data_IF_913360758699
#
_entry.id   IF_913360758699
#
_cell.length_a   1.000
_cell.length_b   1.000
_cell.length_c   1.000
_cell.angle_alpha   90.00
_cell.angle_beta   90.00
_cell.angle_gamma   90.00
#
_symmetry.space_group_name_H-M   'P 1'
#
loop_
_entity.id
_entity.type
_entity.pdbx_description
1 polymer ?
#
# COMPACT_ATOMS: atom_id res chain seq x y z
N UNK A 1 -7.11 -2.73 -39.91
CA UNK A 1 -5.66 -2.69 -38.82
C UNK A 1 -6.12 -1.54 -37.74
N UNK A 2 -6.33 -2.15 -36.89
CA UNK A 2 -6.78 -1.77 -35.42
C UNK A 2 -6.02 -1.12 -34.70
N UNK A 3 -5.49 0.43 -34.68
CA UNK A 3 -4.34 1.37 -34.05
C UNK A 3 -4.80 1.05 -32.42
N UNK A 4 -4.31 0.40 -31.66
CA UNK A 4 -4.01 -0.06 -30.39
C UNK A 4 -3.33 1.61 -29.97
N UNK A 5 -4.57 2.13 -29.41
CA UNK A 5 -3.80 3.22 -28.67
C UNK A 5 -3.25 3.03 -27.56
N UNK A 6 -2.04 3.87 -27.60
CA UNK A 6 -0.90 3.21 -26.60
C UNK A 6 -1.45 4.40 -25.30
N UNK A 7 -2.25 3.86 -24.57
CA UNK A 7 -3.31 4.36 -23.38
C UNK A 7 -2.05 4.84 -22.44
N UNK A 8 -1.41 6.02 -22.45
CA UNK A 8 -0.23 6.58 -21.74
C UNK A 8 -1.39 6.25 -20.14
N UNK A 9 -0.73 5.48 -19.62
CA UNK A 9 -1.28 4.85 -18.07
C UNK A 9 -0.75 6.83 -17.36
N UNK A 10 -1.96 7.24 -16.72
CA UNK A 10 -1.84 8.18 -15.64
C UNK A 10 -1.04 8.20 -14.82
N UNK A 11 -0.37 10.32 -14.24
CA UNK A 11 0.64 9.64 -13.90
C UNK A 11 0.00 9.04 -11.89
N UNK A 12 1.04 8.32 -11.83
CA UNK A 12 0.53 7.74 -10.31
C UNK A 12 1.78 8.25 -9.08
N UNK A 13 1.02 8.20 -7.95
CA UNK A 13 1.79 8.36 -6.27
C UNK A 13 1.25 7.32 -5.84
N UNK A 14 2.92 6.72 -5.08
CA UNK A 14 2.57 5.80 -4.05
C UNK A 14 2.55 6.21 -2.82
N UNK A 15 1.30 5.99 -2.16
CA UNK A 15 1.78 6.35 -0.59
C UNK A 15 1.35 5.27 -0.03
N UNK A 16 2.92 5.22 1.04
CA UNK A 16 3.71 4.29 2.20
C UNK A 16 3.17 4.97 3.88
N UNK A 17 2.07 4.33 4.36
CA UNK A 17 1.51 4.26 5.42
C UNK A 17 2.35 3.75 6.21
N UNK A 18 3.52 4.72 7.02
CA UNK A 18 4.48 4.45 8.28
C UNK A 18 4.10 5.19 9.51
N UNK A 19 2.36 5.19 9.78
CA UNK A 19 2.35 5.99 10.92
C UNK A 19 1.89 5.03 11.97
N UNK A 20 1.35 3.90 11.69
CA UNK A 20 0.99 2.84 12.71
C UNK A 20 1.78 2.95 14.29
N UNK A 21 1.24 2.60 15.80
CA UNK A 21 1.96 2.24 16.81
C UNK A 21 2.22 0.94 16.49
N UNK A 22 3.52 0.93 16.80
CA UNK A 22 4.14 -0.08 16.79
C UNK A 22 4.44 -0.93 18.40
N UNK A 23 3.21 -0.58 19.29
CA UNK A 23 3.12 -1.65 20.39
C UNK A 23 3.33 -3.10 20.42
N UNK A 24 3.32 -3.74 19.71
CA UNK A 24 3.19 -4.97 19.51
C UNK A 24 4.94 -5.98 19.60
N UNK A 25 5.54 -4.69 19.00
CA UNK A 25 6.71 -5.27 18.80
C UNK A 25 8.07 -4.97 19.48
N UNK A 26 7.49 -4.75 20.49
CA UNK A 26 8.32 -3.50 22.11
C UNK A 26 7.75 -1.95 22.04
N UNK A 27 7.78 -1.61 23.13
CA UNK A 27 7.88 -0.45 23.20
C UNK A 27 9.10 0.77 22.28
N UNK A 28 8.48 1.65 21.52
CA UNK A 28 9.33 2.74 21.33
C UNK A 28 10.20 1.97 19.79
N UNK A 29 9.65 0.77 19.04
CA UNK A 29 10.14 0.53 17.71
C UNK A 29 9.64 1.18 16.83
N UNK A 30 9.79 1.73 15.72
CA UNK A 30 9.08 2.01 14.93
C UNK A 30 9.34 0.72 13.68
N UNK A 31 8.69 0.71 13.48
CA UNK A 31 8.38 -0.60 12.34
C UNK A 31 8.82 -0.25 10.56
N UNK A 32 8.78 0.62 10.42
CA UNK A 32 9.11 0.74 8.91
C UNK A 32 10.70 1.01 8.89
N UNK A 33 11.44 1.24 10.10
CA UNK A 33 13.44 1.31 10.61
C UNK A 33 13.22 -0.07 10.77
N UNK A 34 13.03 -1.11 10.57
CA UNK A 34 13.26 -2.42 11.44
C UNK A 34 14.04 -3.06 10.04
N UNK A 35 15.37 -3.87 10.80
CA UNK A 35 15.83 -4.15 9.74
C UNK A 35 15.76 -5.64 8.95
N UNK A 36 15.91 -5.63 7.39
CA UNK A 36 15.61 -7.14 7.01
C UNK A 36 16.45 -6.80 5.82
N UNK A 37 17.36 -8.09 5.88
CA UNK A 37 18.28 -8.36 5.06
C UNK A 37 19.46 -7.23 4.67
N UNK A 38 19.61 -6.67 5.50
CA UNK A 38 20.33 -5.29 5.41
C UNK A 38 19.87 -3.91 5.54
N UNK A 39 18.50 -3.99 4.95
CA UNK A 39 17.90 -2.51 4.98
C UNK A 39 16.72 -2.44 5.32
N UNK A 40 16.22 -0.72 5.95
CA UNK A 40 14.58 -0.55 6.67
C UNK A 40 13.51 -1.14 5.48
N UNK A 41 12.98 -1.53 6.48
CA UNK A 41 11.52 -2.07 5.87
C UNK A 41 10.80 -1.01 4.70
N UNK A 42 10.79 -0.04 5.28
CA UNK A 42 10.29 1.17 4.30
C UNK A 42 11.20 1.39 3.62
N UNK A 43 12.70 1.17 3.19
CA UNK A 43 13.30 1.43 1.65
C UNK A 43 13.07 0.10 1.08
N UNK A 44 12.96 -1.52 1.43
CA UNK A 44 12.13 -2.57 0.68
C UNK A 44 10.88 -2.19 -0.14
N UNK A 45 10.00 -1.49 1.08
CA UNK A 45 8.82 -1.24 0.03
C UNK A 45 9.10 0.00 -0.80
N UNK A 46 9.79 1.02 -0.70
CA UNK A 46 10.16 1.84 -1.47
C UNK A 46 10.79 1.45 -2.77
N UNK A 47 11.64 0.59 -2.61
CA UNK A 47 12.43 -0.17 -3.80
C UNK A 47 10.93 -1.19 -4.82
N UNK A 48 10.42 -0.98 -4.45
CA UNK A 48 9.56 -2.35 -4.96
C UNK A 48 7.95 -1.12 -5.66
N UNK A 49 8.33 0.18 -5.30
CA UNK A 49 7.10 0.90 -5.91
C UNK A 49 8.01 1.82 -6.78
N UNK A 50 9.33 2.26 -6.47
CA UNK A 50 10.11 3.26 -7.42
C UNK A 50 10.16 2.88 -9.31
N UNK A 51 9.79 1.57 -9.31
CA UNK A 51 9.60 1.16 -10.90
C UNK A 51 8.24 1.05 -11.49
N UNK A 52 7.48 2.03 -10.39
CA UNK A 52 5.77 2.07 -10.95
C UNK A 52 5.55 3.61 -10.97
N UNK A 53 6.26 4.58 -10.32
CA UNK A 53 6.24 5.73 -10.10
C UNK A 53 7.28 6.71 -9.75
N UNK A 54 8.68 6.27 -10.06
CA UNK A 54 9.01 7.05 -10.04
C UNK A 54 9.54 7.71 -8.62
N UNK A 55 10.03 9.07 -8.59
CA UNK A 55 9.96 9.97 -7.72
C UNK A 55 8.70 10.17 -6.98
N UNK A 56 7.44 9.74 -7.45
CA UNK A 56 6.14 10.21 -6.79
C UNK A 56 5.88 9.55 -5.85
N UNK A 57 6.66 9.95 -4.63
CA UNK A 57 6.67 8.59 -3.34
C UNK A 57 6.06 9.70 -2.37
N UNK A 58 5.03 9.26 -1.36
CA UNK A 58 4.83 9.74 -0.19
C UNK A 58 4.62 8.75 0.69
N UNK A 59 5.43 9.42 2.25
CA UNK A 59 5.20 8.93 3.36
C UNK A 59 4.48 9.57 3.88
N UNK A 60 2.94 8.84 4.90
CA UNK A 60 2.22 9.03 5.88
C UNK A 60 2.66 8.72 7.29
N UNK A 61 3.05 9.90 8.00
CA UNK A 61 3.36 9.16 9.31
C UNK A 61 4.38 10.44 10.20
N UNK A 62 4.58 10.34 11.21
CA UNK A 62 5.17 11.64 11.97
C UNK A 62 6.58 12.06 10.89
N UNK A 63 6.58 13.30 10.22
CA UNK A 63 7.77 14.22 9.90
C UNK A 63 8.90 13.90 10.64
N UNK A 64 8.84 14.03 11.34
CA UNK A 64 10.44 13.87 12.46
C UNK A 64 11.19 12.92 12.62
N UNK A 65 10.05 10.84 12.40
CA UNK A 65 10.72 10.18 11.93
C UNK A 65 11.35 9.91 10.85
N UNK A 66 11.15 10.35 10.05
CA UNK A 66 11.41 10.31 8.58
C UNK A 66 11.71 11.25 7.59
N UNK A 67 13.49 12.47 8.26
CA UNK A 67 13.74 13.33 8.13
C UNK A 67 14.89 13.26 6.88
N UNK A 68 15.01 11.54 6.28
CA UNK A 68 15.85 11.56 4.88
C UNK A 68 15.00 11.44 3.82
N UNK A 69 13.53 11.47 3.81
CA UNK A 69 12.60 11.34 2.66
C UNK A 69 12.18 12.34 2.31
N UNK A 70 12.14 12.44 1.30
CA UNK A 70 11.67 14.38 0.17
C UNK A 70 10.09 14.38 1.12
N UNK A 71 9.63 13.96 0.90
CA UNK A 71 7.80 14.09 1.11
C UNK A 71 7.40 13.01 1.99
N UNK A 72 7.16 13.73 3.32
CA UNK A 72 6.69 13.28 4.51
C UNK A 72 5.29 14.12 4.84
N UNK A 73 4.13 13.80 5.24
CA UNK A 73 3.27 14.14 5.36
C UNK A 73 2.51 13.48 7.07
N UNK A 74 2.27 14.14 7.70
CA UNK A 74 1.05 13.46 9.06
C UNK A 74 -0.39 13.09 9.07
N UNK A 75 -0.34 12.33 9.55
CA UNK A 75 -2.30 12.07 9.43
C UNK A 75 -2.61 13.26 9.76
N UNK A 76 -3.66 13.81 9.08
CA UNK A 76 -4.54 15.10 8.85
C UNK A 76 -5.80 14.97 10.47
N UNK A 77 -5.74 13.89 10.52
CA UNK A 77 -7.06 13.46 12.05
C UNK A 77 -6.39 12.71 12.91
N UNK A 78 -6.53 13.29 14.76
CA UNK A 78 -5.88 12.62 15.54
C UNK A 78 -6.15 11.47 15.95
N UNK A 79 -7.47 11.00 15.70
CA UNK A 79 -7.43 9.50 15.44
C UNK A 79 -6.90 8.56 14.56
N UNK A 80 -5.72 8.07 15.46
CA UNK A 80 -4.98 6.83 13.94
C UNK A 80 -5.53 5.93 13.71
N UNK A 81 -6.14 5.78 12.00
CA UNK A 81 -6.20 4.69 11.48
C UNK A 81 -5.86 4.45 10.03
N UNK A 82 -6.23 3.12 9.68
CA UNK A 82 -5.57 3.05 8.36
C UNK A 82 -6.46 4.19 7.45
N UNK A 83 -7.50 4.42 7.70
CA UNK A 83 -8.50 5.29 6.49
C UNK A 83 -7.86 6.88 6.68
N UNK A 84 -7.64 7.00 7.98
CA UNK A 84 -6.91 8.59 7.90
C UNK A 84 -6.04 8.59 7.42
N UNK A 85 -4.69 7.77 7.46
CA UNK A 85 -3.23 7.66 7.00
C UNK A 85 -3.61 7.84 5.21
N UNK A 86 -4.69 6.77 4.59
CA UNK A 86 -4.79 6.98 3.21
C UNK A 86 -5.65 8.32 2.69
N UNK A 87 -6.14 9.07 3.81
CA UNK A 87 -6.99 10.15 3.41
C UNK A 87 -6.13 11.04 3.08
N UNK A 88 -5.27 11.42 4.41
CA UNK A 88 -4.17 12.13 4.10
C UNK A 88 -2.93 12.34 3.25
N UNK A 89 -3.04 10.76 2.80
CA UNK A 89 -2.04 10.87 1.75
C UNK A 89 -2.57 11.34 0.26
N UNK A 90 -3.65 11.03 0.51
CA UNK A 90 -4.64 10.92 -1.14
C UNK A 90 -4.67 12.59 -1.28
N UNK A 91 -5.09 13.53 0.03
CA UNK A 91 -5.21 14.45 0.10
C UNK A 91 -3.67 15.18 -0.37
N UNK A 92 -2.40 14.93 -0.11
CA UNK A 92 -1.27 15.63 -0.07
C UNK A 92 -0.69 15.16 -1.81
N UNK A 93 -1.23 14.00 -2.30
CA UNK A 93 -0.46 13.54 -3.44
C UNK A 93 -1.57 14.88 -4.91
N UNK A 94 -0.94 14.74 -5.91
CA UNK A 94 -1.50 15.08 -7.08
C UNK A 94 -2.24 14.50 -7.92
N UNK A 95 -1.79 12.92 -8.19
CA UNK A 95 -1.82 12.04 -9.10
C UNK A 95 -3.54 12.06 -8.50
N UNK A 96 -4.18 11.16 -9.83
CA UNK A 96 -6.11 10.82 -9.77
C UNK A 96 -5.92 9.79 -8.98
N UNK A 97 -5.29 8.78 -9.35
CA UNK A 97 -4.79 7.31 -8.88
C UNK A 97 -3.86 7.45 -7.96
N UNK A 98 -3.91 6.59 -7.09
CA UNK A 98 -2.66 6.22 -6.24
C UNK A 98 -2.58 4.63 -5.25
N UNK A 99 -1.46 4.30 -5.64
CA UNK A 99 -0.63 2.54 -5.09
C UNK A 99 -0.77 2.99 -3.67
N UNK A 100 -1.87 2.57 -2.48
CA UNK A 100 -1.55 2.66 -1.65
C UNK A 100 -0.83 1.57 -0.39
N UNK A 101 0.22 1.24 0.44
CA UNK A 101 0.83 0.36 0.88
C UNK A 101 1.08 0.78 2.12
N UNK A 102 1.30 -0.09 3.33
CA UNK A 102 1.72 -0.62 4.17
C UNK A 102 3.27 -0.53 4.36
N UNK A 103 4.08 0.28 5.24
CA UNK A 103 5.24 0.41 5.61
C UNK A 103 5.82 -1.29 5.92
N UNK A 104 5.27 -2.44 6.29
CA UNK A 104 5.77 -3.37 6.78
C UNK A 104 5.31 -4.52 5.93
N UNK A 105 4.92 -4.47 4.54
CA UNK A 105 4.78 -5.29 3.41
C UNK A 105 5.84 -5.08 2.50
N UNK A 106 7.21 -6.12 2.86
CA UNK A 106 8.41 -6.22 2.30
C UNK A 106 8.45 -6.58 0.64
N UNK A 107 7.47 -7.93 0.96
CA UNK A 107 7.45 -8.66 -0.48
C UNK A 107 6.43 -8.15 -1.57
N UNK A 108 6.56 -7.00 -1.86
CA UNK A 108 5.21 -6.39 -2.71
C UNK A 108 5.86 -6.92 -4.15
N UNK A 109 4.79 -8.09 -4.88
CA UNK A 109 4.78 -8.18 -6.29
C UNK A 109 4.49 -6.94 -7.57
N UNK A 110 5.82 -6.34 -7.60
CA UNK A 110 5.65 -5.45 -8.57
C UNK A 110 4.37 -5.80 -9.96
N UNK A 111 4.68 -7.04 -10.07
CA UNK A 111 3.78 -7.64 -11.65
C UNK A 111 2.34 -7.70 -11.19
N UNK A 112 1.97 -7.69 -9.91
CA UNK A 112 0.84 -7.95 -9.10
C UNK A 112 0.19 -6.52 -9.30
N UNK A 113 1.13 -5.37 -8.89
CA UNK A 113 0.94 -4.01 -8.59
C UNK A 113 0.06 -3.44 -10.40
N UNK A 114 1.34 -3.70 -11.15
CA UNK A 114 1.06 -3.42 -12.55
C UNK A 114 -0.09 -3.64 -12.96
N UNK A 115 -0.80 -5.06 -12.87
CA UNK A 115 -2.21 -5.15 -12.98
C UNK A 115 -2.88 -4.66 -12.54
N UNK A 116 -2.84 -4.87 -11.27
CA UNK A 116 -3.98 -3.84 -10.39
C UNK A 116 -4.10 -2.36 -11.01
N UNK A 117 -2.96 -1.52 -11.42
CA UNK A 117 -3.14 -0.36 -12.58
C UNK A 117 -4.00 -0.87 -13.87
N UNK A 118 -3.63 -2.00 -14.44
CA UNK A 118 -4.01 -1.87 -15.63
C UNK A 118 -5.75 -2.23 -15.58
N UNK A 119 -6.20 -2.25 -14.64
CA UNK A 119 -7.70 -2.85 -14.06
C UNK A 119 -8.36 -1.58 -13.74
N UNK A 120 -7.38 -0.36 -13.74
CA UNK A 120 -8.25 0.98 -13.10
C UNK A 120 -9.74 1.15 -13.94
N UNK A 121 -9.62 1.39 -15.38
CA UNK A 121 -10.90 1.43 -15.83
C UNK A 121 -12.02 2.12 -15.44
N UNK A 122 -11.93 3.42 -14.88
CA UNK A 122 -12.84 4.32 -14.60
C UNK A 122 -13.66 3.83 -12.72
N UNK A 123 -12.73 2.96 -12.19
CA UNK A 123 -13.01 2.49 -10.66
C UNK A 123 -12.37 3.47 -9.96
N UNK A 124 -13.11 3.72 -8.78
CA UNK A 124 -13.03 4.44 -7.73
C UNK A 124 -11.65 3.76 -6.99
N UNK A 125 -11.66 2.81 -6.81
CA UNK A 125 -10.83 1.74 -6.11
C UNK A 125 -11.23 0.53 -6.63
N UNK A 126 -9.37 -0.42 -6.55
CA UNK A 126 -8.68 -1.22 -7.11
C UNK A 126 -8.14 -2.43 -5.62
N UNK A 127 -8.82 -3.24 -5.59
CA UNK A 127 -8.63 -3.89 -4.06
C UNK A 127 -8.78 -5.34 -4.40
N UNK A 128 -6.91 -5.76 -3.70
CA UNK A 128 -7.32 -7.32 -3.49
C UNK A 128 -8.35 -8.03 -2.59
N UNK A 129 -8.88 -9.23 -3.35
CA UNK A 129 -9.58 -10.13 -2.28
C UNK A 129 -9.20 -11.30 -2.62
N UNK A 130 -9.05 -12.21 -1.48
CA UNK A 130 -8.55 -13.14 -1.32
C UNK A 130 -9.20 -14.55 0.07
N UNK A 131 -8.42 -15.65 0.14
CA UNK A 131 -8.78 -16.31 1.29
C UNK A 131 -10.41 -16.53 1.52
N UNK A 132 -11.25 -16.10 2.33
CA UNK A 132 -12.17 -16.30 3.08
C UNK A 132 -13.31 -14.63 2.94
N UNK A 133 -12.55 -14.27 1.25
CA UNK A 133 -13.32 -12.64 1.35
C UNK A 133 -12.67 -11.82 1.90
N UNK A 134 -11.33 -12.10 2.72
CA UNK A 134 -9.99 -11.15 2.79
C UNK A 134 -9.95 -9.90 2.05
N UNK A 135 -10.01 -8.57 2.62
CA UNK A 135 -9.63 -7.79 1.81
C UNK A 135 -8.34 -6.74 2.30
N UNK A 136 -7.21 -6.75 1.51
CA UNK A 136 -6.59 -5.98 1.80
C UNK A 136 -6.27 -4.05 1.47
N UNK A 137 -7.09 -3.53 2.27
CA UNK A 137 -6.74 -1.99 2.03
C UNK A 137 -5.21 -1.37 2.05
N UNK A 138 -4.34 -1.62 2.61
CA UNK A 138 -3.02 -1.29 2.48
C UNK A 138 -2.16 -2.31 1.33
N UNK A 139 -2.72 -2.72 0.36
CA UNK A 139 -2.35 -2.92 -0.78
C UNK A 139 -3.55 -2.95 -2.05
N UNK A 140 -3.48 -1.25 -2.37
CA UNK A 140 -5.05 -1.32 -3.26
C UNK A 140 -4.35 0.76 -4.11
N UNK A 141 -5.53 0.35 -5.10
CA UNK A 141 -5.71 1.45 -5.59
C UNK A 141 -6.30 2.39 -5.54
N UNK A 142 -6.07 3.48 -4.98
CA UNK A 142 -7.45 4.53 -4.64
C UNK A 142 -7.27 5.84 -5.84
N UNK A 143 -8.51 6.02 -6.25
CA UNK A 143 -8.96 7.60 -7.03
C UNK A 143 -9.40 8.67 -5.85
N UNK A 144 -8.56 9.74 -6.54
CA UNK A 144 -9.39 10.72 -5.74
C UNK A 144 -10.58 10.89 -5.76
N UNK A 145 -11.63 10.45 -6.10
CA UNK A 145 -13.25 10.18 -5.92
C UNK A 145 -13.23 9.42 -4.77
N UNK A 146 -12.78 8.73 -4.04
CA UNK A 146 -12.79 7.88 -2.41
C UNK A 146 -12.46 9.28 -1.70
N UNK A 147 -11.62 10.68 -1.65
CA UNK A 147 -11.89 11.59 -0.65
C UNK A 147 -12.74 12.24 -0.03
N UNK A 148 -13.93 12.10 -1.08
CA UNK A 148 -14.81 12.81 -0.37
C UNK A 148 -15.85 11.39 0.00
N UNK A 149 -16.00 10.29 0.05
CA UNK A 149 -16.61 9.64 0.77
C UNK A 149 -15.87 9.32 1.98
N UNK A 150 -14.25 9.05 2.11
CA UNK A 150 -13.54 9.55 2.90
C UNK A 150 -13.62 10.33 4.32
N UNK A 151 -13.62 11.50 3.60
CA UNK A 151 -14.14 12.98 4.43
C UNK A 151 -15.16 12.81 5.32
N UNK A 152 -16.24 12.29 4.94
CA UNK A 152 -17.96 12.12 5.14
C UNK A 152 -17.90 11.56 6.05
N UNK A 153 -16.92 10.27 6.03
CA UNK A 153 -16.80 8.49 6.78
C UNK A 153 -16.19 9.51 8.79
N UNK A 154 -15.05 10.36 7.83
CA UNK A 154 -13.99 10.72 9.07
C UNK A 154 -14.60 11.74 10.11
N UNK A 155 -15.29 12.44 9.55
CA UNK A 155 -16.11 13.89 10.01
C UNK A 155 -17.32 13.26 11.17
N UNK A 156 -17.50 12.11 10.92
CA UNK A 156 -19.10 11.07 11.09
C UNK A 156 -18.02 9.74 12.79
N UNK A 157 -17.18 9.80 12.73
CA UNK A 157 -15.92 9.05 13.57
C UNK A 157 -16.07 7.97 12.84
N UNK A 158 -16.35 7.54 11.45
CA UNK A 158 -16.00 6.16 10.91
C UNK A 158 -15.26 6.11 10.65
N UNK A 159 -13.95 5.12 11.28
CA UNK A 159 -12.49 5.02 10.86
C UNK A 159 -12.45 3.67 10.29
N UNK A 160 -13.59 2.84 9.82
CA UNK A 160 -13.41 1.61 9.15
C UNK A 160 -13.42 2.02 7.41
N UNK A 161 -12.20 1.69 6.94
CA UNK A 161 -12.34 1.74 5.23
C UNK A 161 -13.31 0.99 4.56
N UNK A 162 -13.67 -0.13 5.10
CA UNK A 162 -14.49 -0.96 4.68
C UNK A 162 -16.15 -0.43 4.55
N UNK A 163 -16.30 0.62 5.18
CA UNK A 163 -17.44 1.78 5.61
C UNK A 163 -17.48 2.52 3.91
N UNK A 164 -16.45 2.99 3.45
CA UNK A 164 -16.56 3.90 2.06
C UNK A 164 -16.87 2.92 1.23
N UNK A 165 -16.55 1.73 0.96
CA UNK A 165 -17.15 0.60 -0.25
C UNK A 165 -18.56 0.69 -0.68
N UNK A 166 -19.52 0.76 -0.18
CA UNK A 166 -20.88 1.01 -0.47
C UNK A 166 -20.98 2.41 -1.84
N UNK A 167 -20.49 3.38 -1.30
CA UNK A 167 -20.16 4.62 -2.00
C UNK A 167 -19.72 4.78 -3.23
N UNK A 168 -18.79 3.48 -3.65
CA UNK A 168 -17.26 3.23 -4.72
C UNK A 168 -17.68 2.74 -5.64
N UNK A 169 -17.45 2.76 -6.67
CA UNK A 169 -16.70 1.81 -7.75
C UNK A 169 -15.95 0.92 -7.67
N UNK A 170 -16.22 -0.30 -7.01
CA UNK A 170 -15.02 -1.14 -6.78
C UNK A 170 -14.58 -2.45 -7.97
N UNK A 171 -13.46 -2.22 -8.09
CA UNK A 171 -12.82 -3.40 -8.55
C UNK A 171 -11.87 -4.12 -7.58
N UNK A 172 -12.67 -5.43 -7.50
CA UNK A 172 -12.12 -6.26 -6.54
C UNK A 172 -11.16 -7.37 -7.36
N UNK A 173 -9.93 -7.52 -7.43
CA UNK A 173 -9.01 -8.57 -7.92
C UNK A 173 -9.15 -9.78 -6.96
N UNK A 174 -9.54 -11.15 -7.98
CA UNK A 174 -10.25 -12.32 -7.15
C UNK A 174 -8.73 -13.08 -7.09
N UNK A 175 -8.65 -13.60 -6.02
CA UNK A 175 -7.42 -14.35 -5.70
C UNK A 175 -7.05 -15.22 -6.89
N UNK A 176 -7.71 -16.00 -7.68
CA UNK A 176 -7.45 -16.79 -9.18
C UNK A 176 -6.76 -15.60 -9.79
N UNK A 177 -6.82 -14.32 -10.23
CA UNK A 177 -5.90 -13.50 -10.89
C UNK A 177 -4.89 -12.75 -10.13
N UNK A 178 -4.64 -12.78 -8.90
CA UNK A 178 -3.55 -12.67 -7.81
C UNK A 178 -2.49 -13.78 -7.82
N UNK A 179 -2.77 -14.98 -7.81
CA UNK A 179 -2.08 -16.22 -7.93
C UNK A 179 -1.40 -16.23 -9.10
N UNK A 180 -1.85 -15.42 -10.25
CA UNK A 180 -0.95 -15.43 -11.45
C UNK A 180 -0.12 -14.83 -11.55
N UNK A 181 0.44 -14.15 -10.62
CA UNK A 181 2.05 -12.73 -10.21
C UNK A 181 2.30 -13.19 -8.94
N UNK A 182 1.29 -13.79 -8.14
CA UNK A 182 1.98 -13.56 -6.60
C UNK A 182 0.79 -15.28 -6.48
N UNK A 183 2.10 -16.29 -6.67
CA UNK A 183 1.31 -17.86 -6.15
C UNK A 183 1.38 -17.70 -4.29
N UNK A 184 2.34 -17.17 -3.98
CA UNK A 184 2.16 -17.30 -2.32
C UNK A 184 1.57 -16.19 -1.63
N UNK A 185 0.73 -15.11 -2.37
CA UNK A 185 -0.01 -13.93 -1.89
C UNK A 185 0.85 -13.15 -0.68
N UNK A 186 2.48 -13.34 -1.31
CA UNK A 186 3.70 -12.64 -0.50
C UNK A 186 3.11 -11.23 -0.14
N UNK A 187 2.71 -10.47 -1.38
CA UNK A 187 1.89 -9.24 -1.06
C UNK A 187 1.70 -8.86 0.00
N UNK A 188 1.13 -9.33 0.10
CA UNK A 188 -0.36 -9.26 1.80
C UNK A 188 0.64 -9.92 3.14
N UNK A 189 2.16 -10.41 3.17
CA UNK A 189 2.47 -10.72 4.10
C UNK A 189 3.05 -9.64 4.95
N UNK A 190 2.33 -9.13 5.84
CA UNK A 190 2.90 -8.28 7.16
C UNK A 190 3.82 -8.51 8.15
N UNK A 191 4.84 -7.88 8.42
CA UNK A 191 5.53 -7.87 9.74
C UNK A 191 4.98 -7.40 11.11
N UNK A 192 4.22 -8.27 11.89
CA UNK A 192 3.65 -7.75 12.79
C UNK A 192 4.38 -7.72 14.23
N UNK A 193 5.32 -8.39 14.35
CA UNK A 193 5.83 -9.73 15.60
C UNK A 193 6.80 -10.01 15.36
N UNK A 194 7.65 -10.20 15.75
CA UNK A 194 9.34 -10.92 16.10
C UNK A 194 9.14 -12.09 15.25
N UNK A 195 8.22 -13.24 14.90
CA UNK A 195 7.81 -14.21 14.40
C UNK A 195 8.00 -14.01 12.83
N UNK A 196 7.06 -12.60 12.63
CA UNK A 196 7.02 -12.88 10.99
C UNK A 196 8.37 -11.89 11.03
N UNK A 197 9.13 -11.73 11.70
CA UNK A 197 10.70 -11.17 10.94
C UNK A 197 11.31 -12.22 10.87
N UNK A 198 11.44 -13.46 10.88
CA UNK A 198 12.02 -14.90 11.17
C UNK A 198 11.74 -15.58 9.83
N UNK A 199 10.00 -15.72 9.50
CA UNK A 199 9.75 -15.99 8.71
C UNK A 199 9.87 -14.83 7.29
N UNK A 200 10.15 -13.20 7.21
CA UNK A 200 10.35 -12.74 6.50
C UNK A 200 12.03 -12.79 5.89
N UNK A 201 12.42 -13.37 7.30
CA UNK A 201 13.70 -13.53 6.71
C UNK A 201 13.93 -14.72 5.33
N UNK A 202 13.47 -16.19 5.92
CA UNK A 202 13.05 -17.23 5.54
C UNK A 202 12.60 -17.07 4.05
N UNK A 203 11.96 -16.58 3.82
CA UNK A 203 11.24 -15.98 2.47
C UNK A 203 12.62 -15.64 1.86
N UNK A 204 12.99 -14.49 1.86
CA UNK A 204 14.18 -13.60 1.37
C UNK A 204 14.91 -15.07 0.99
N UNK A 205 15.76 -15.78 1.68
CA UNK A 205 16.37 -17.00 1.59
C UNK A 205 16.43 -17.23 0.46
N UNK A 206 15.29 -18.25 0.41
CA UNK A 206 14.55 -19.03 -0.55
C UNK A 206 14.14 -18.64 -1.69
N UNK A 207 13.43 -17.00 -2.07
CA UNK A 207 14.15 -16.43 -2.91
C UNK A 207 15.14 -15.99 -3.57
N UNK A 208 16.10 -16.30 -2.82
CA UNK A 208 17.79 -15.81 -3.51
C UNK A 208 18.33 -17.17 -4.11
N UNK A 209 17.82 -18.17 -3.49
CA UNK A 209 18.10 -19.44 -3.90
C UNK A 209 17.04 -19.72 -5.12
N UNK A 210 16.42 -19.46 -5.43
CA UNK A 210 15.50 -19.24 -6.85
C UNK A 210 15.59 -18.95 -7.76
N UNK A 211 16.51 -17.51 -7.68
CA UNK A 211 16.90 -16.81 -8.62
C UNK A 211 18.43 -17.13 -9.13
N UNK A 212 18.81 -18.01 -8.81
CA UNK A 212 20.22 -18.74 -8.82
C UNK A 212 20.25 -19.56 -10.12
#
# INVERSE_FOLDING_TARGET
MIVEENKEMPPLTAIILAGGRSNRMGAGKDKAKLNLGGKCLIDIVISRLQPLVGDNLIIVGPPEKYPAYKQVVPDLFSKGSPLVGIYSGLKASFSLYNIVVGCDMPFLEVKLLQYMIENINSNDLVIPRYGAGYLEPLCAIYGKRCLEVMERNLVKDIFSVRAIFPYLKVRFIEEEEIKKYDPGLYSFFNINYKQDMIRAEKIMDSRRESSK
#
